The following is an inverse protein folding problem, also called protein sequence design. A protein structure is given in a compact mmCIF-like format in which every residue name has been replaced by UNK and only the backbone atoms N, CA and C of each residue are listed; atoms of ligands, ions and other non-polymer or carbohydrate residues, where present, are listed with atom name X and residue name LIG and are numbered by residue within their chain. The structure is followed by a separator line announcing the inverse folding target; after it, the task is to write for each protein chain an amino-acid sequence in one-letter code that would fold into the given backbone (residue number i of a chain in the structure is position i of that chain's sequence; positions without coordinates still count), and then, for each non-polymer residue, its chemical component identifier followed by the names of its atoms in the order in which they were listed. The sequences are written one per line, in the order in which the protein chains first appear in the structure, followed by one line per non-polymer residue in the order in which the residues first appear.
data_IF_088636699655
#
_entry.id   IF_088636699655
#
_cell.length_a   1.000
_cell.length_b   1.000
_cell.length_c   1.000
_cell.angle_alpha   90.00
_cell.angle_beta   90.00
_cell.angle_gamma   90.00
#
_symmetry.space_group_name_H-M   'P 1'
#
loop_
_entity.id
_entity.type
_entity.pdbx_description
1 polymer ?
#
# COMPACT_ATOMS: atom_id res chain seq x y z
N UNK A 1 5.63 16.14 -8.53
CA UNK A 1 4.80 15.06 -9.53
C UNK A 1 5.86 15.08 -10.61
N UNK A 2 5.88 13.63 -10.68
CA UNK A 2 7.79 13.58 -11.26
C UNK A 2 7.99 14.13 -12.78
N UNK A 3 8.69 15.20 -13.23
CA UNK A 3 9.53 15.24 -14.41
C UNK A 3 10.99 14.43 -14.21
N UNK A 4 10.85 13.47 -12.95
CA UNK A 4 12.00 12.82 -12.38
C UNK A 4 11.61 11.31 -12.11
N UNK A 5 11.21 10.26 -12.93
CA UNK A 5 10.79 8.84 -13.11
C UNK A 5 9.71 8.67 -12.24
N UNK A 6 10.07 7.35 -12.13
CA UNK A 6 8.75 6.40 -11.24
C UNK A 6 9.01 6.98 -10.17
N UNK A 7 8.31 7.29 -9.20
CA UNK A 7 8.22 7.23 -7.66
C UNK A 7 8.33 6.21 -7.00
N UNK A 8 9.06 5.92 -5.98
CA UNK A 8 8.90 4.46 -5.14
C UNK A 8 7.58 4.18 -4.56
N UNK A 9 7.32 2.92 -4.87
CA UNK A 9 6.17 2.59 -4.24
C UNK A 9 6.00 2.77 -2.79
N UNK A 10 5.13 3.36 -2.19
CA UNK A 10 4.70 2.97 -0.25
C UNK A 10 4.89 1.95 0.30
N UNK A 11 5.80 1.29 1.37
CA UNK A 11 5.39 -0.28 1.89
C UNK A 11 4.41 -0.23 2.13
N UNK A 12 3.87 -1.49 2.37
CA UNK A 12 2.38 -1.73 3.02
C UNK A 12 2.54 -2.30 4.35
N UNK A 13 2.13 -2.26 5.61
CA UNK A 13 1.92 -2.87 6.21
C UNK A 13 0.73 -3.91 6.81
N UNK A 14 1.38 -5.40 6.78
CA UNK A 14 0.05 -6.44 6.87
C UNK A 14 -1.15 -6.14 7.93
N UNK A 15 -2.29 -6.51 7.65
CA UNK A 15 -3.10 -6.46 8.28
C UNK A 15 -3.00 -7.37 9.69
N UNK A 16 -3.41 -7.23 10.85
CA UNK A 16 -3.15 -8.07 12.00
C UNK A 16 -3.93 -8.94 12.12
N UNK A 17 -5.34 -8.91 11.36
CA UNK A 17 -6.41 -9.81 11.44
C UNK A 17 -6.20 -11.00 10.72
N UNK A 18 -6.10 -10.61 9.37
CA UNK A 18 -5.69 -11.55 8.36
C UNK A 18 -4.54 -11.89 7.81
N UNK A 19 -4.01 -11.55 8.24
CA UNK A 19 -2.47 -11.41 7.92
C UNK A 19 -2.19 -11.38 6.07
N UNK A 20 -2.45 -10.57 5.70
CA UNK A 20 -2.94 -10.15 4.31
C UNK A 20 -2.55 -8.87 3.72
N UNK A 21 -1.60 -8.95 3.08
CA UNK A 21 -1.53 -7.21 2.87
C UNK A 21 -2.76 -6.63 2.03
N UNK A 22 -3.51 -7.22 1.43
CA UNK A 22 -4.72 -7.02 0.23
C UNK A 22 -5.46 -6.99 1.63
N UNK A 23 -5.91 -6.74 2.54
CA UNK A 23 -7.08 -6.35 3.26
C UNK A 23 -6.53 -4.72 4.09
N UNK A 24 -5.50 -4.48 4.12
CA UNK A 24 -4.68 -3.29 4.29
C UNK A 24 -5.08 -2.13 3.02
N UNK A 25 -4.22 -2.99 1.98
CA UNK A 25 -4.67 -2.23 0.40
C UNK A 25 -6.32 -1.68 0.38
N UNK A 26 -7.23 -2.44 0.77
CA UNK A 26 -8.75 -2.45 0.48
C UNK A 26 -9.04 -1.74 1.59
N UNK A 27 -9.05 -1.67 2.55
CA UNK A 27 -9.40 -0.50 4.22
C UNK A 27 -8.50 0.92 3.54
N UNK A 28 -7.42 1.36 3.07
CA UNK A 28 -6.62 2.53 2.50
C UNK A 28 -7.46 2.91 1.67
N UNK A 29 -7.93 2.43 0.34
CA UNK A 29 -8.91 2.62 -1.09
C UNK A 29 -10.35 2.79 -0.50
N UNK A 30 -10.72 2.68 1.14
CA UNK A 30 -12.40 3.19 1.26
C UNK A 30 -12.08 4.13 2.25
#
# INVERSE_FOLDING_TARGET
MPRKGPAPKRPIIIDPVYQAPIVTQLINKV
#
